data_IF_186646363373
#
_entry.id   IF_186646363373
#
_cell.length_a   1.000
_cell.length_b   1.000
_cell.length_c   1.000
_cell.angle_alpha   90.00
_cell.angle_beta   90.00
_cell.angle_gamma   90.00
#
_symmetry.space_group_name_H-M   'P 1'
#
loop_
_entity.id
_entity.type
_entity.pdbx_description
1 polymer ?
#
# COMPACT_ATOMS: atom_id res chain seq x y z
N UNK A 1 4.95 -4.96 -20.20
CA UNK A 1 4.15 -4.58 -19.00
C UNK A 1 3.09 -5.58 -19.16
N UNK A 2 2.90 -6.35 -18.17
CA UNK A 2 1.70 -7.19 -17.98
C UNK A 2 0.71 -7.01 -17.38
N UNK A 3 -0.78 -6.55 -18.06
CA UNK A 3 -1.84 -5.58 -17.56
C UNK A 3 -2.41 -6.04 -16.46
N UNK A 4 -2.70 -5.90 -15.35
CA UNK A 4 -3.40 -6.54 -14.06
C UNK A 4 -4.92 -7.00 -14.87
N UNK A 5 -5.68 -8.08 -14.85
CA UNK A 5 -6.95 -8.40 -14.80
C UNK A 5 -8.05 -8.10 -13.52
N UNK A 6 -8.17 -6.89 -13.61
CA UNK A 6 -8.98 -6.30 -12.68
C UNK A 6 -10.30 -5.68 -13.06
N UNK A 7 -11.13 -6.51 -13.11
CA UNK A 7 -12.39 -5.81 -13.29
C UNK A 7 -13.27 -4.65 -13.40
N UNK A 8 -13.56 -4.75 -11.31
CA UNK A 8 -14.12 -3.93 -10.93
C UNK A 8 -13.32 -3.19 -10.10
N UNK A 9 -12.42 -3.88 -8.89
CA UNK A 9 -12.00 -4.09 -7.86
C UNK A 9 -11.54 -5.37 -7.27
N UNK A 10 -10.32 -5.29 -6.77
CA UNK A 10 -9.52 -6.30 -5.97
C UNK A 10 -9.00 -6.43 -4.66
N UNK A 11 -8.78 -7.18 -3.71
CA UNK A 11 -8.37 -7.13 -2.44
C UNK A 11 -6.69 -7.52 -2.82
N UNK A 12 -5.81 -7.10 -2.37
CA UNK A 12 -3.93 -7.42 -2.39
C UNK A 12 -4.05 -7.52 -1.07
N UNK A 13 -3.40 -8.10 -0.92
CA UNK A 13 -1.84 -8.67 0.56
C UNK A 13 -1.01 -7.63 0.04
N UNK A 14 -0.82 -6.18 1.05
CA UNK A 14 0.28 -5.57 0.56
C UNK A 14 0.08 -4.13 1.64
N UNK A 15 1.27 -3.47 1.47
CA UNK A 15 0.87 -1.68 1.75
C UNK A 15 1.27 -0.92 1.27
N UNK A 16 0.34 0.14 0.81
CA UNK A 16 0.28 0.76 -0.11
C UNK A 16 0.67 2.64 0.71
N UNK A 17 1.65 3.34 -0.15
CA UNK A 17 1.85 5.00 0.71
C UNK A 17 2.15 5.78 -0.77
N UNK A 18 1.81 6.83 -0.71
CA UNK A 18 1.52 7.51 -1.74
C UNK A 18 2.78 8.86 -1.78
N UNK A 19 3.69 8.82 -2.52
CA UNK A 19 4.62 10.14 -2.58
C UNK A 19 4.32 11.06 -3.99
N UNK A 20 3.82 11.61 -3.08
CA UNK A 20 4.03 13.30 -3.56
C UNK A 20 2.69 12.45 -5.45
N UNK A 21 2.12 12.09 -4.91
CA UNK A 21 1.04 11.67 -5.59
C UNK A 21 1.33 10.67 -6.20
N UNK A 22 1.91 9.60 -6.18
CA UNK A 22 2.66 8.41 -6.22
C UNK A 22 2.56 7.08 -5.95
N UNK A 23 1.56 6.04 -6.39
CA UNK A 23 1.34 5.35 -5.68
C UNK A 23 2.71 3.88 -5.70
N UNK A 24 2.54 3.98 -4.64
CA UNK A 24 4.17 2.89 -4.85
C UNK A 24 3.27 1.42 -3.15
N UNK A 25 3.15 0.22 -3.98
CA UNK A 25 2.91 -1.04 -3.45
C UNK A 25 3.44 -1.72 -3.21
N UNK A 26 3.49 -2.21 -1.64
CA UNK A 26 4.82 -2.94 -1.14
C UNK A 26 4.07 -4.58 -0.83
N UNK A 27 4.71 -5.09 -1.55
CA UNK A 27 4.50 -6.55 -1.46
C UNK A 27 5.16 -7.91 -0.91
N UNK A 28 4.97 -8.69 -0.39
CA UNK A 28 6.17 -9.79 -0.11
C UNK A 28 4.95 -10.44 1.12
N UNK A 29 5.80 -11.57 1.50
CA UNK A 29 5.54 -12.45 2.44
C UNK A 29 5.39 -12.21 3.54
N UNK A 30 4.23 -12.32 4.98
CA UNK A 30 4.57 -11.62 6.03
C UNK A 30 5.90 -12.00 6.92
N UNK A 31 6.27 -10.90 7.14
CA UNK A 31 7.37 -10.78 8.30
C UNK A 31 8.39 -9.71 7.24
N UNK A 32 8.43 -9.86 5.69
CA UNK A 32 9.38 -9.35 4.76
C UNK A 32 9.88 -7.55 5.35
N UNK A 33 9.11 -7.43 5.67
CA UNK A 33 9.64 -6.10 6.24
C UNK A 33 8.42 -5.06 5.17
N UNK A 34 7.07 -5.11 4.76
CA UNK A 34 6.47 -4.45 4.33
C UNK A 34 6.29 -3.29 5.14
N UNK A 35 5.54 -3.06 6.22
CA UNK A 35 5.16 -2.16 6.99
C UNK A 35 6.33 -1.29 7.48
N UNK A 36 7.54 -2.01 7.79
CA UNK A 36 8.78 -1.07 8.34
C UNK A 36 9.08 -0.38 7.24
N UNK A 37 9.64 -0.83 5.98
CA UNK A 37 9.18 0.46 5.13
C UNK A 37 8.72 1.18 4.96
N UNK A 38 7.43 1.04 4.57
CA UNK A 38 6.21 1.87 5.01
C UNK A 38 6.44 3.03 5.75
N UNK A 39 6.52 2.33 7.14
CA UNK A 39 7.02 3.34 7.85
C UNK A 39 7.88 4.37 7.80
N UNK A 40 9.64 3.86 7.26
CA UNK A 40 10.11 4.65 6.71
C UNK A 40 9.99 5.50 5.85
N UNK A 41 8.97 5.52 4.73
CA UNK A 41 8.94 5.96 4.04
C UNK A 41 8.05 7.38 4.27
N UNK A 42 7.27 7.01 5.03
CA UNK A 42 6.33 7.99 5.30
C UNK A 42 7.24 9.05 7.01
N UNK A 43 7.97 8.68 7.38
CA UNK A 43 9.12 9.37 8.06
C UNK A 43 9.63 10.06 7.35
N UNK A 44 9.63 10.18 5.75
CA UNK A 44 10.50 11.11 4.93
C UNK A 44 9.28 11.80 4.14
N UNK A 45 8.41 11.97 4.62
CA UNK A 45 6.94 12.70 3.68
C UNK A 45 6.12 11.94 3.45
N UNK A 46 5.82 10.75 3.16
CA UNK A 46 5.08 9.94 2.37
C UNK A 46 3.97 9.89 2.91
N UNK A 47 3.13 9.26 3.13
CA UNK A 47 1.08 9.33 3.17
C UNK A 47 0.78 7.97 3.28
N UNK A 48 0.48 7.29 4.47
CA UNK A 48 -0.02 6.13 4.04
C UNK A 48 -1.68 5.45 3.62
N UNK A 49 -1.47 4.98 2.68
CA UNK A 49 -3.02 4.62 1.76
C UNK A 49 -3.17 3.66 2.73
N UNK A 50 -2.84 2.12 2.65
CA UNK A 50 -3.47 0.97 3.02
C UNK A 50 -2.50 0.31 3.57
N UNK A 51 -2.73 -0.57 4.77
CA UNK A 51 -1.40 -1.22 5.37
C UNK A 51 -2.61 -2.55 5.00
N UNK A 52 -1.60 -3.59 4.74
CA UNK A 52 -1.77 -5.43 5.08
C UNK A 52 -2.69 -5.50 3.91
N UNK A 53 -3.65 -4.66 3.40
CA UNK A 53 -4.91 -5.33 2.28
C UNK A 53 -4.72 -3.66 1.55
N UNK A 54 -5.04 -4.27 0.32
CA UNK A 54 -5.44 -2.97 -0.80
C UNK A 54 -6.57 -2.98 -1.28
N UNK A 55 -7.11 -2.34 -1.90
CA UNK A 55 -8.45 -2.23 -2.69
C UNK A 55 -7.76 -1.18 -3.65
N UNK A 56 -8.27 -2.19 -5.16
CA UNK A 56 -7.22 -1.93 -6.09
C UNK A 56 -8.26 -2.17 -7.18
N UNK A 57 -8.66 -0.69 -7.50
CA UNK A 57 -9.54 -0.72 -8.36
C UNK A 57 -8.95 -0.25 -10.23
N UNK A 58 -9.71 -0.83 -10.92
CA UNK A 58 -8.82 -0.48 -12.56
C UNK A 58 -10.29 0.69 -12.71
N UNK A 59 -9.56 1.96 -13.23
CA UNK A 59 -10.32 3.12 -13.31
C UNK A 59 -9.45 3.11 -15.10
N UNK A 60 -10.02 4.48 -15.80
CA UNK A 60 -10.02 4.74 -17.73
C UNK A 60 -8.33 4.51 -17.28
N UNK A 61 -7.62 5.35 -17.00
CA UNK A 61 -6.36 5.60 -16.96
C UNK A 61 -5.43 4.90 -16.02
N UNK A 62 -5.91 3.89 -15.03
CA UNK A 62 -4.66 3.36 -14.23
C UNK A 62 -5.37 2.56 -13.06
N UNK A 63 -4.53 2.18 -12.31
CA UNK A 63 -5.04 1.58 -11.19
C UNK A 63 -5.23 2.48 -10.09
N UNK A 64 -6.40 2.14 -9.17
CA UNK A 64 -6.47 3.41 -8.34
C UNK A 64 -6.19 2.73 -6.67
N UNK A 65 -5.24 2.80 -5.47
CA UNK A 65 -5.96 1.34 -4.48
C UNK A 65 -5.78 2.98 -3.67
N UNK A 66 -6.63 2.26 -2.20
CA UNK A 66 -7.39 2.85 -1.40
C UNK A 66 -7.67 1.83 -0.66
N UNK A 67 -8.06 2.49 0.93
CA UNK A 67 -8.00 1.03 1.99
C UNK A 67 -9.08 0.17 1.88
N UNK A 68 -9.47 -0.97 2.05
CA UNK A 68 -10.72 -1.50 2.22
C UNK A 68 -11.83 -0.80 3.44
N UNK A 69 -12.53 -0.36 3.26
CA UNK A 69 -13.58 0.69 4.20
C UNK A 69 -13.49 -0.26 5.46
N UNK A 70 -13.29 -1.63 5.42
CA UNK A 70 -13.83 -2.17 6.91
C UNK A 70 -12.32 -2.02 7.55
N UNK A 71 -11.03 -1.55 7.13
CA UNK A 71 -10.02 -2.06 8.10
C UNK A 71 -9.77 -0.40 8.63
N UNK A 72 -9.10 -0.72 9.60
CA UNK A 72 -8.67 0.89 10.19
C UNK A 72 -7.75 1.55 9.71
N UNK A 73 -7.72 2.89 9.98
CA UNK A 73 -6.90 3.78 9.54
C UNK A 73 -5.07 4.02 10.33
N UNK A 74 -4.91 3.17 9.64
CA UNK A 74 -3.39 3.04 11.11
C UNK A 74 -2.57 1.91 10.61
N UNK A 75 -1.51 1.50 10.85
CA UNK A 75 -0.06 0.78 10.97
C UNK A 75 0.20 0.16 11.97
N UNK A 76 0.24 -1.05 11.59
CA UNK A 76 0.91 -1.91 12.78
C UNK A 76 2.14 -1.88 12.54
N UNK A 77 2.47 -1.67 13.64
CA UNK A 77 4.26 -1.27 14.26
C UNK A 77 4.48 -2.57 15.14
N UNK A 78 5.52 -3.41 15.14
CA UNK A 78 5.50 -4.78 15.91
C UNK A 78 6.15 -4.12 17.17
N UNK A 79 5.49 -5.19 18.27
CA UNK A 79 6.41 -4.43 19.58
C UNK A 79 5.30 -3.30 20.21
N UNK A 80 4.71 -2.19 19.58
CA UNK A 80 3.75 -1.03 19.80
C UNK A 80 2.57 -1.24 19.59
N UNK A 81 2.23 -1.70 18.62
CA UNK A 81 0.38 -1.59 18.01
C UNK A 81 0.07 -0.94 16.87
N UNK A 82 -1.25 -0.54 16.60
CA UNK A 82 -1.65 0.06 15.81
C UNK A 82 -1.22 1.59 16.22
N UNK A 83 -0.47 2.14 15.05
CA UNK A 83 -0.30 3.54 15.15
C UNK A 83 -0.66 4.64 14.17
N UNK A 84 -1.22 5.59 14.37
CA UNK A 84 -1.38 6.77 13.40
C UNK A 84 -0.64 6.91 12.72
N UNK A 85 -0.71 7.56 11.26
CA UNK A 85 0.15 8.15 10.80
C UNK A 85 -0.59 9.24 9.72
N UNK A 86 0.01 10.26 9.10
CA UNK A 86 -0.86 11.08 8.06
C UNK A 86 -1.08 9.84 6.96
N UNK A 87 -2.37 10.09 6.35
CA UNK A 87 -2.85 9.67 5.27
C UNK A 87 -3.86 9.50 4.37
N UNK A 88 -4.07 9.49 3.38
CA UNK A 88 -4.84 10.42 2.00
C UNK A 88 -5.97 8.80 1.55
N UNK A 89 -6.95 9.05 0.54
CA UNK A 89 -7.40 8.38 0.66
C UNK A 89 -7.43 7.18 -0.04
N UNK A 90 -6.85 8.15 -1.18
CA UNK A 90 -6.26 6.70 -2.53
C UNK A 90 -5.22 7.38 -3.59
N UNK A 91 -4.29 6.38 -4.34
CA UNK A 91 -3.26 6.90 -5.10
C UNK A 91 -3.71 6.17 -6.24
N UNK A 92 -2.87 6.87 -7.50
CA UNK A 92 -3.10 5.73 -8.41
C UNK A 92 -1.44 4.95 -8.29
N UNK A 93 -1.74 3.87 -8.52
CA UNK A 93 -0.44 2.83 -8.36
C UNK A 93 0.61 3.18 -9.43
N UNK A 94 2.19 3.45 -9.02
CA UNK A 94 3.18 3.88 -10.21
C UNK A 94 3.99 2.96 -9.87
N UNK A 95 4.38 2.74 -8.55
CA UNK A 95 5.50 1.50 -8.60
C UNK A 95 4.85 -0.08 -7.77
N UNK A 96 5.05 -1.09 -8.06
CA UNK A 96 5.28 -2.06 -7.18
C UNK A 96 6.99 -2.19 -6.54
N UNK A 97 7.19 -2.99 -5.14
CA UNK A 97 8.47 -3.47 -4.45
C UNK A 97 7.69 -4.65 -4.25
N UNK A 98 8.91 -5.47 -4.70
CA UNK A 98 8.37 -6.82 -4.34
C UNK A 98 9.47 -7.27 -3.44
N UNK A 99 9.18 -7.53 -1.94
CA UNK A 99 10.48 -7.39 -0.48
C UNK A 99 10.58 -9.03 -0.94
N UNK A 100 10.63 -9.83 -1.12
CA UNK A 100 10.60 -11.18 -1.52
C UNK A 100 11.50 -11.35 -2.34
N UNK A 101 11.77 -10.73 -3.45
CA UNK A 101 12.69 -10.62 -4.71
C UNK A 101 14.15 -10.56 -4.42
N UNK A 102 14.34 -9.94 -3.37
CA UNK A 102 15.83 -9.57 -3.09
C UNK A 102 16.64 -10.70 -2.38
N UNK A 103 17.61 -11.04 -2.93
CA UNK A 103 18.19 -11.73 -2.71
C UNK A 103 19.19 -12.18 -1.92
#
# INVERSE_FOLDING_TARGET
>A
VQKLEIKKSSILHGTCVDIKGSGVLIVGSSGAGKSSLAIGLIALGAYLVADDQCEIKNVDDGLIISKPASLPKSIEMRGIGLVSVPMVNQTYLNLIVNMDEFX
#
